data_IF_785498208524
#
_entry.id   IF_785498208524
#
_cell.length_a   1.000
_cell.length_b   1.000
_cell.length_c   1.000
_cell.angle_alpha   90.00
_cell.angle_beta   90.00
_cell.angle_gamma   90.00
#
_symmetry.space_group_name_H-M   'P 1'
#
loop_
_entity.id
_entity.type
_entity.pdbx_description
1 polymer ?
#
# COMPACT_ATOMS: atom_id res chain seq x y z
N UNK A 1 -8.91 -0.39 24.15
CA UNK A 1 -8.87 -1.37 24.08
C UNK A 1 -9.45 -1.66 22.62
N UNK A 2 -9.91 -1.45 22.03
CA UNK A 2 -10.55 -1.80 20.47
C UNK A 2 -9.58 -1.36 19.65
N UNK A 3 -8.72 0.17 19.50
CA UNK A 3 -7.89 0.43 18.78
C UNK A 3 -6.67 -0.56 18.59
N UNK A 4 -5.96 -1.10 19.70
CA UNK A 4 -5.13 -2.23 18.97
C UNK A 4 -5.50 -3.40 18.35
N UNK A 5 -7.03 -4.06 18.62
CA UNK A 5 -7.11 -5.00 17.31
C UNK A 5 -7.70 -4.64 15.91
N UNK A 6 -7.81 -3.13 15.62
CA UNK A 6 -8.09 -2.46 14.54
C UNK A 6 -6.50 -2.55 13.88
N UNK A 7 -5.47 -2.20 14.27
CA UNK A 7 -4.30 -2.21 13.69
C UNK A 7 -3.62 -3.51 13.47
N UNK A 8 -3.83 -4.64 14.22
CA UNK A 8 -3.57 -6.24 14.10
C UNK A 8 -4.51 -6.45 13.04
N UNK A 9 -5.63 -5.96 13.13
CA UNK A 9 -6.42 -6.52 11.69
C UNK A 9 -6.15 -5.83 10.79
N UNK A 10 -4.87 -4.62 9.93
CA UNK A 10 -4.98 -3.88 9.02
C UNK A 10 -3.84 -4.57 8.85
N UNK A 11 -2.82 -4.63 9.40
CA UNK A 11 -1.64 -5.73 9.40
C UNK A 11 -1.75 -6.95 8.63
N UNK A 12 -2.87 -7.83 9.41
CA UNK A 12 -3.18 -8.87 9.17
C UNK A 12 -3.65 -8.98 7.37
N UNK A 13 -4.87 -7.63 7.50
CA UNK A 13 -5.45 -7.82 6.28
C UNK A 13 -4.02 -6.85 5.42
N UNK A 14 -2.80 -6.45 5.33
CA UNK A 14 -2.16 -5.89 4.22
C UNK A 14 -1.12 -6.90 4.28
N UNK A 15 -1.09 -7.72 5.16
CA UNK A 15 -0.03 -9.27 4.69
C UNK A 15 -1.24 -10.07 3.64
N UNK A 16 -2.12 -9.95 3.93
CA UNK A 16 -3.30 -10.84 3.13
C UNK A 16 -2.82 -10.61 1.87
N UNK A 17 -2.88 -9.13 1.41
CA UNK A 17 -3.36 -8.61 0.08
C UNK A 17 -1.44 -8.89 -0.35
N UNK A 18 -0.74 -8.85 0.22
CA UNK A 18 1.13 -8.98 -0.09
C UNK A 18 0.89 -10.33 -0.11
N UNK A 19 0.57 -11.74 0.76
CA UNK A 19 0.44 -13.29 0.20
C UNK A 19 -0.21 -13.21 -1.34
N UNK A 20 -1.61 -12.44 -1.32
CA UNK A 20 -2.14 -12.43 -2.82
C UNK A 20 -1.14 -11.47 -3.91
N UNK A 21 -0.39 -10.77 -3.45
CA UNK A 21 0.85 -10.70 -4.79
C UNK A 21 1.79 -11.61 -5.00
N UNK A 22 2.35 -12.06 -4.35
CA UNK A 22 2.89 -12.94 -4.06
C UNK A 22 2.44 -14.51 -5.09
N UNK A 23 1.29 -14.73 -4.93
CA UNK A 23 0.70 -15.71 -5.53
C UNK A 23 0.64 -15.29 -6.68
N UNK A 24 -0.11 -14.27 -7.05
CA UNK A 24 -0.07 -14.17 -8.34
C UNK A 24 0.78 -13.81 -9.38
N UNK A 25 2.03 -13.46 -8.92
CA UNK A 25 3.36 -12.76 -9.08
C UNK A 25 3.76 -14.60 -9.51
N UNK A 26 3.41 -15.52 -9.05
CA UNK A 26 3.94 -16.86 -8.95
C UNK A 26 5.56 -17.13 -8.93
N UNK A 27 5.65 -16.06 -7.89
CA UNK A 27 7.24 -16.33 -7.34
C UNK A 27 7.76 -17.04 -6.94
N UNK A 28 6.84 -18.21 -5.71
CA UNK A 28 7.41 -19.09 -5.27
C UNK A 28 6.51 -20.39 -5.59
N UNK A 29 6.71 -21.96 -6.43
CA UNK A 29 5.94 -22.85 -6.64
C UNK A 29 5.25 -23.50 -5.47
N UNK A 30 5.81 -23.30 -4.26
CA UNK A 30 5.27 -24.19 -3.17
C UNK A 30 4.87 -22.87 -1.86
N UNK A 31 4.30 -21.35 -2.88
CA UNK A 31 3.93 -20.67 -2.16
C UNK A 31 2.29 -21.13 -1.14
N UNK A 32 1.74 -21.76 -1.69
CA UNK A 32 0.29 -22.50 -1.17
C UNK A 32 1.00 -23.05 0.50
N UNK A 33 2.16 -23.54 0.62
CA UNK A 33 2.43 -24.40 2.46
C UNK A 33 3.02 -22.57 2.79
N UNK A 34 3.68 -21.82 2.04
CA UNK A 34 4.07 -20.79 2.70
C UNK A 34 3.50 -20.10 3.53
N UNK A 35 1.66 -19.57 2.78
CA UNK A 35 1.20 -18.84 3.32
C UNK A 35 0.39 -18.79 4.48
N UNK A 36 0.61 -17.78 5.08
CA UNK A 36 -0.30 -17.79 6.92
C UNK A 36 -1.75 -17.14 6.82
N UNK A 37 -1.90 -16.65 5.62
CA UNK A 37 -3.12 -15.98 5.74
C UNK A 37 -4.27 -16.49 4.61
N UNK A 38 -5.54 -16.55 5.22
CA UNK A 38 -6.28 -17.27 4.19
C UNK A 38 -7.13 -15.72 3.55
N UNK A 39 -7.48 -16.01 2.31
CA UNK A 39 -8.00 -15.08 1.05
C UNK A 39 -9.38 -14.63 1.38
N UNK A 40 -10.06 -15.04 2.62
CA UNK A 40 -11.31 -15.18 2.63
C UNK A 40 -12.18 -13.64 3.01
N UNK A 41 -11.04 -12.91 3.38
CA UNK A 41 -11.14 -11.57 3.50
C UNK A 41 -11.05 -10.43 1.95
N UNK A 42 -10.58 -10.74 0.57
CA UNK A 42 -10.57 -10.90 -0.54
C UNK A 42 -11.47 -11.24 -1.70
N UNK A 43 -12.50 -10.15 -1.86
CA UNK A 43 -13.27 -10.11 -2.62
C UNK A 43 -13.44 -9.62 -3.82
N UNK A 44 -12.35 -9.40 -4.33
CA UNK A 44 -12.00 -9.03 -5.69
C UNK A 44 -11.73 -10.26 -6.45
N UNK A 45 -12.00 -9.79 -7.84
CA UNK A 45 -12.17 -11.21 -8.75
C UNK A 45 -11.06 -10.70 -9.77
N UNK A 46 -10.93 -9.65 -9.61
CA UNK A 46 -9.77 -8.57 -11.14
C UNK A 46 -8.38 -9.04 -10.62
N UNK A 47 -8.39 -9.13 -9.60
CA UNK A 47 -6.66 -9.22 -9.32
C UNK A 47 -6.31 -10.21 -9.64
N UNK A 48 -6.81 -11.62 -9.54
CA UNK A 48 -6.52 -12.71 -10.88
C UNK A 48 -5.54 -12.76 -11.80
N UNK A 49 -5.88 -11.17 -12.69
CA UNK A 49 -5.68 -10.99 -13.92
C UNK A 49 -4.20 -10.46 -14.32
N UNK A 50 -3.92 -9.97 -12.74
CA UNK A 50 -2.26 -9.46 -13.25
C UNK A 50 -1.67 -9.14 -11.71
N UNK A 51 -0.39 -9.14 -11.08
CA UNK A 51 -0.09 -9.01 -10.22
C UNK A 51 -0.23 -6.82 -9.78
N UNK A 52 -0.04 -6.43 -10.98
CA UNK A 52 -0.61 -4.84 -10.87
C UNK A 52 -1.89 -4.83 -10.39
N UNK A 53 -3.22 -5.50 -10.25
CA UNK A 53 -4.31 -5.43 -9.96
C UNK A 53 -4.72 -5.74 -8.61
N UNK A 54 -2.95 -6.44 -8.09
CA UNK A 54 -2.80 -6.63 -6.42
C UNK A 54 -2.16 -5.61 -5.86
N UNK A 55 -1.10 -4.59 -6.42
CA UNK A 55 -0.31 -3.68 -5.59
C UNK A 55 -1.08 -2.75 -5.14
N UNK A 56 -2.20 -2.50 -6.29
CA UNK A 56 -2.75 -1.07 -5.71
C UNK A 56 -3.51 -1.53 -4.48
N UNK A 57 -4.35 -2.50 -4.22
CA UNK A 57 -5.25 -2.62 -3.15
C UNK A 57 -3.87 -2.83 -2.04
N UNK A 58 -3.02 -3.08 -2.16
CA UNK A 58 -1.71 -3.42 -0.83
C UNK A 58 -1.42 -2.54 -0.23
N UNK A 59 -0.94 -1.26 -1.50
CA UNK A 59 -0.79 0.27 -1.10
C UNK A 59 -1.73 0.53 -0.56
N UNK A 60 -2.83 0.32 -0.76
CA UNK A 60 -4.30 1.05 -0.15
C UNK A 60 -4.69 0.65 0.90
N UNK A 61 -4.40 -0.32 1.54
CA UNK A 61 -4.35 -1.30 2.52
C UNK A 61 -3.60 -0.61 3.72
N UNK A 62 -1.99 -1.04 3.15
CA UNK A 62 -1.46 -0.30 4.39
C UNK A 62 -1.36 1.49 4.59
N UNK A 63 -1.91 2.47 3.18
CA UNK A 63 -1.73 3.35 3.69
C UNK A 63 -3.12 3.92 4.45
N UNK A 64 -4.38 3.43 4.32
CA UNK A 64 -5.47 3.94 5.09
C UNK A 64 -5.23 3.01 6.36
N UNK A 65 -4.93 1.68 6.49
CA UNK A 65 -4.49 1.12 7.98
C UNK A 65 -3.68 1.62 8.82
N UNK A 66 -2.65 2.36 8.43
CA UNK A 66 -1.48 2.95 9.17
C UNK A 66 -1.17 4.88 9.24
N UNK A 67 -1.65 5.51 8.29
CA UNK A 67 -1.53 6.78 7.68
C UNK A 67 -2.44 7.86 8.61
N UNK A 68 -1.71 8.36 9.68
CA UNK A 68 -2.31 9.28 11.04
C UNK A 68 -2.54 8.30 12.41
N UNK A 69 -2.96 7.70 12.18
CA UNK A 69 -3.97 6.53 12.82
C UNK A 69 -2.07 6.49 14.04
N UNK A 70 -1.43 5.44 12.90
CA UNK A 70 -0.43 4.72 13.70
C UNK A 70 0.81 5.68 14.69
N UNK A 71 1.05 6.68 13.89
CA UNK A 71 2.31 7.60 14.70
C UNK A 71 1.59 8.17 15.78
N UNK A 72 0.19 8.63 16.06
CA UNK A 72 0.04 8.82 17.05
C UNK A 72 -0.20 7.79 18.40
N UNK A 73 -0.07 6.53 18.24
CA UNK A 73 0.38 5.42 18.93
C UNK A 73 1.63 5.65 19.90
N UNK A 74 1.43 5.32 20.90
CA UNK A 74 2.70 4.44 21.87
C UNK A 74 3.40 3.70 21.18
N UNK A 75 4.79 4.08 21.21
CA UNK A 75 6.39 3.72 20.74
C UNK A 75 6.18 1.81 20.78
N UNK A 76 5.87 1.33 21.75
CA UNK A 76 5.50 0.17 22.49
C UNK A 76 4.89 -0.92 21.22
N UNK A 77 3.32 -0.11 21.09
CA UNK A 77 2.60 -0.80 20.76
C UNK A 77 2.85 -0.80 18.63
N UNK A 78 3.07 0.43 18.50
CA UNK A 78 4.49 0.51 16.59
C UNK A 78 5.50 -0.85 17.04
N UNK A 79 6.11 -1.12 17.70
CA UNK A 79 6.74 -2.25 17.87
C UNK A 79 6.32 -3.37 18.08
N UNK A 80 5.26 -3.92 18.58
CA UNK A 80 4.43 -4.88 18.53
C UNK A 80 3.77 -4.81 16.90
N UNK A 81 3.93 -4.33 16.53
CA UNK A 81 2.78 -4.16 14.63
C UNK A 81 4.12 -4.75 14.13
N UNK A 82 5.22 -3.98 14.16
CA UNK A 82 6.66 -4.38 13.61
C UNK A 82 7.11 -5.58 13.84
N UNK A 83 6.72 -6.05 14.87
CA UNK A 83 7.30 -7.38 15.68
C UNK A 83 6.27 -8.76 14.28
N UNK A 84 5.23 -8.34 14.22
CA UNK A 84 4.38 -9.21 13.68
C UNK A 84 4.56 -9.43 12.24
N UNK A 85 5.18 -8.04 11.63
CA UNK A 85 5.20 -8.21 10.49
C UNK A 85 6.56 -9.08 10.17
N UNK A 86 7.61 -9.06 10.93
CA UNK A 86 8.87 -9.69 11.12
C UNK A 86 8.67 -11.08 11.38
N UNK A 87 7.69 -11.59 12.15
CA UNK A 87 7.41 -12.90 12.72
C UNK A 87 6.72 -13.51 11.22
N UNK A 88 6.18 -12.75 10.66
CA UNK A 88 5.11 -13.41 9.32
C UNK A 88 6.57 -13.97 8.29
N UNK A 89 7.52 -12.70 8.12
CA UNK A 89 8.81 -12.67 7.23
C UNK A 89 9.37 -14.29 7.68
N UNK A 90 9.51 -14.39 8.91
CA UNK A 90 10.48 -15.56 8.99
C UNK A 90 9.66 -16.72 9.01
N UNK A 91 8.17 -16.58 8.78
CA UNK A 91 7.59 -18.17 8.53
C UNK A 91 7.46 -18.38 7.13
N UNK A 92 7.60 -17.52 6.47
CA UNK A 92 7.17 -17.56 5.05
C UNK A 92 8.38 -18.12 3.99
N UNK A 93 9.72 -17.91 5.22
CA UNK A 93 11.03 -18.24 3.96
C UNK A 93 11.66 -17.43 3.01
N UNK A 94 10.94 -15.92 2.82
CA UNK A 94 11.12 -15.60 2.25
C UNK A 94 12.53 -14.94 2.23
N UNK A 95 13.41 -14.75 1.72
CA UNK A 95 14.76 -14.23 2.36
C UNK A 95 15.55 -13.27 0.93
N UNK A 96 16.62 -12.84 1.08
CA UNK A 96 17.53 -11.64 0.41
C UNK A 96 18.16 -12.40 -1.11
N UNK A 97 18.09 -14.01 -0.61
CA UNK A 97 18.30 -14.69 -1.95
C UNK A 97 17.34 -15.31 -3.00
N UNK A 98 16.42 -15.62 -1.93
CA UNK A 98 14.87 -15.96 -3.16
C UNK A 98 14.00 -14.99 -3.35
N UNK A 99 14.20 -13.91 -2.72
CA UNK A 99 13.09 -12.73 -2.96
C UNK A 99 13.43 -12.15 -4.39
N UNK A 100 12.72 -11.89 -5.14
CA UNK A 100 13.03 -11.06 -6.26
C UNK A 100 13.05 -9.56 -6.05
N UNK A 101 13.81 -8.11 -6.82
CA UNK A 101 13.77 -6.83 -6.53
C UNK A 101 12.57 -6.30 -6.27
N UNK A 102 11.63 -6.61 -6.93
CA UNK A 102 10.11 -6.51 -6.94
C UNK A 102 9.54 -6.16 -5.63
N UNK A 103 9.78 -7.52 -5.31
CA UNK A 103 9.73 -8.05 -3.70
C UNK A 103 9.72 -7.99 -2.80
N UNK A 104 11.03 -7.76 -3.08
CA UNK A 104 12.37 -6.63 -1.63
C UNK A 104 11.88 -5.43 -2.03
N UNK A 105 11.37 -4.58 -2.81
CA UNK A 105 10.70 -3.19 -2.74
C UNK A 105 9.49 -3.12 -2.20
N UNK A 106 8.83 -4.14 -2.07
CA UNK A 106 7.54 -4.09 -1.80
C UNK A 106 7.85 -4.57 -0.33
N UNK A 107 8.11 -5.23 -0.09
CA UNK A 107 8.91 -5.14 1.41
C UNK A 107 9.21 -4.52 2.28
N UNK A 108 9.92 -3.73 1.72
CA UNK A 108 10.78 -2.19 1.79
C UNK A 108 9.80 -1.49 2.02
N UNK A 109 9.17 -0.88 1.70
CA UNK A 109 8.05 0.16 1.55
C UNK A 109 6.86 -0.14 2.63
N UNK A 110 6.68 -1.84 2.33
CA UNK A 110 5.80 -2.17 3.40
C UNK A 110 6.12 -1.63 5.18
N UNK A 111 7.26 -2.01 5.18
CA UNK A 111 8.71 -1.66 6.38
C UNK A 111 8.06 -0.33 6.83
N UNK A 112 8.85 0.89 5.68
CA UNK A 112 8.32 2.13 5.50
C UNK A 112 7.56 2.51 6.47
N UNK A 113 6.38 2.22 6.03
CA UNK A 113 4.77 2.49 6.35
C UNK A 113 4.76 2.19 7.84
N UNK A 114 5.30 0.77 8.69
CA UNK A 114 5.25 1.26 9.53
C UNK A 114 6.03 1.35 10.67
N UNK A 115 7.08 2.02 9.99
CA UNK A 115 8.16 3.11 10.57
C UNK A 115 7.84 4.44 10.58
N UNK A 116 6.16 4.50 9.99
CA UNK A 116 5.77 6.07 10.28
C UNK A 116 6.88 7.05 8.93
N UNK A 117 6.99 6.37 7.90
CA UNK A 117 7.93 6.87 7.19
C UNK A 117 7.12 6.64 5.85
N UNK A 118 6.31 7.76 5.58
CA UNK A 118 5.13 7.83 4.73
C UNK A 118 5.59 8.75 3.39
N UNK A 119 6.50 9.84 3.55
CA UNK A 119 6.87 10.96 2.45
C UNK A 119 6.52 9.93 1.37
N UNK A 120 7.16 9.23 0.62
CA UNK A 120 7.50 8.43 -0.60
C UNK A 120 6.11 8.20 -1.13
N UNK A 121 5.51 7.13 -0.18
CA UNK A 121 4.16 6.45 -0.07
C UNK A 121 2.53 7.53 -0.20
N UNK A 122 3.34 8.37 -0.02
CA UNK A 122 2.23 9.53 -0.09
C UNK A 122 2.56 10.49 -1.39
N UNK A 123 3.82 11.10 -1.86
CA UNK A 123 4.03 11.43 -3.07
C UNK A 123 3.65 10.90 -4.16
N UNK A 124 4.15 8.95 -4.15
CA UNK A 124 3.43 8.21 -5.30
C UNK A 124 2.12 8.08 -5.13
N UNK A 125 1.51 8.03 -3.83
CA UNK A 125 0.07 7.90 -4.31
C UNK A 125 -0.78 9.55 -4.57
N UNK A 126 -0.25 10.67 -4.11
CA UNK A 126 -0.54 12.07 -5.17
C UNK A 126 -0.45 12.08 -6.64
N UNK A 127 0.49 11.45 -6.75
CA UNK A 127 1.23 11.25 -8.51
C UNK A 127 0.32 10.15 -9.28
N UNK A 128 -0.33 9.16 -8.60
CA UNK A 128 -0.63 7.96 -8.80
C UNK A 128 -1.88 8.57 -10.24
N UNK A 129 -2.17 7.76 -11.43
CA UNK A 129 -2.87 7.52 -12.26
C UNK A 129 -3.92 7.01 -11.67
N UNK A 130 -5.29 7.59 -11.79
CA UNK A 130 -6.80 7.49 -11.52
C UNK A 130 -6.92 6.68 -12.29
N UNK A 131 -7.56 5.28 -12.17
CA UNK A 131 -8.46 4.82 -13.19
C UNK A 131 -9.94 4.63 -13.00
N UNK A 132 -10.45 5.31 -11.73
CA UNK A 132 -11.67 5.88 -10.96
C UNK A 132 -11.68 7.04 -10.56
N UNK A 133 -12.76 7.82 -10.79
CA UNK A 133 -13.05 9.36 -9.96
C UNK A 133 -13.77 8.72 -8.05
N UNK A 134 -13.18 9.29 -7.31
CA UNK A 134 -13.54 9.11 -5.82
C UNK A 134 -15.15 9.53 -6.25
N UNK A 135 -16.02 9.98 -6.59
CA UNK A 135 -17.01 9.93 -6.95
C UNK A 135 -18.27 9.17 -7.58
N UNK A 136 -17.06 8.36 -8.42
CA UNK A 136 -17.46 7.05 -9.19
C UNK A 136 -18.27 6.26 -8.01
N UNK A 137 -19.68 5.64 -8.40
CA UNK A 137 -19.72 4.41 -7.35
C UNK A 137 -19.06 3.67 -6.97
N UNK A 138 -18.24 3.04 -8.86
CA UNK A 138 -17.47 2.15 -8.70
C UNK A 138 -16.50 1.94 -8.01
N UNK A 139 -16.04 3.28 -7.58
CA UNK A 139 -14.92 3.60 -6.73
C UNK A 139 -15.40 2.93 -5.34
N UNK A 140 -16.54 2.75 -5.06
CA UNK A 140 -16.99 2.43 -3.76
C UNK A 140 -17.04 1.11 -3.52
N UNK A 141 -17.83 0.59 -4.56
CA UNK A 141 -17.50 -0.98 -5.02
C UNK A 141 -15.84 -1.61 -4.64
N UNK A 142 -14.76 -0.74 -5.46
CA UNK A 142 -13.11 -1.53 -5.12
C UNK A 142 -12.99 -1.25 -3.96
N UNK A 143 -13.54 0.20 -3.13
CA UNK A 143 -13.17 0.25 -1.73
C UNK A 143 -13.69 -1.14 -0.86
N UNK A 144 -15.07 -1.16 -1.22
CA UNK A 144 -15.74 -2.67 -0.16
C UNK A 144 -14.78 -3.35 -0.70
N UNK A 145 -14.42 -3.83 -1.97
CA UNK A 145 -13.26 -5.06 -2.22
C UNK A 145 -12.19 -5.16 -1.47
N UNK A 146 -11.64 -4.70 -0.57
CA UNK A 146 -10.64 -4.31 -0.09
C UNK A 146 -10.66 -4.25 1.36
N UNK A 147 -12.07 -3.70 1.52
CA UNK A 147 -12.25 -3.66 3.43
C UNK A 147 -13.58 -3.99 3.74
N UNK A 148 -14.30 -4.19 2.85
CA UNK A 148 -15.88 -4.71 3.32
C UNK A 148 -15.84 -5.87 4.37
N UNK A 149 -14.88 -6.97 4.14
CA UNK A 149 -15.03 -7.98 4.92
C UNK A 149 -14.52 -7.56 6.64
N UNK A 150 -13.67 -6.68 6.35
CA UNK A 150 -12.39 -6.70 7.42
C UNK A 150 -13.71 -5.58 8.35
N UNK A 151 -14.50 -4.26 7.79
CA UNK A 151 -15.83 -3.39 8.36
C UNK A 151 -16.28 -4.42 8.80
N UNK A 152 -16.71 -5.59 8.23
CA UNK A 152 -17.93 -6.27 8.78
C UNK A 152 -17.66 -7.15 9.47
N UNK A 153 -16.62 -7.53 10.06
CA UNK A 153 -15.92 -8.01 11.60
C UNK A 153 -16.09 -7.45 12.68
N UNK A 154 -15.52 -5.72 12.23
CA UNK A 154 -15.32 -5.02 13.26
C UNK A 154 -16.23 -4.46 13.86
N UNK A 155 -17.33 -3.99 12.47
CA UNK A 155 -18.78 -3.90 13.15
C UNK A 155 -20.27 -5.02 13.89
N UNK A 156 -19.29 -6.28 13.44
CA UNK A 156 -20.36 -7.57 14.11
C UNK A 156 -19.22 -7.52 15.37
N UNK A 157 -18.50 -7.28 15.74
CA UNK A 157 -18.10 -7.33 16.96
C UNK A 157 -17.18 -8.34 17.43
N UNK A 158 -17.53 -9.51 16.47
CA UNK A 158 -16.53 -10.45 16.55
C UNK A 158 -15.10 -10.40 16.01
N UNK A 159 -14.65 -9.76 17.03
CA UNK A 159 -12.95 -9.46 16.92
C UNK A 159 -12.48 -10.39 17.37
N UNK A 160 -12.64 -11.46 17.83
CA UNK A 160 -11.95 -12.96 18.15
C UNK A 160 -11.48 -13.72 17.04
N UNK A 161 -12.25 -13.85 15.86
CA UNK A 161 -11.88 -13.85 14.47
C UNK A 161 -11.02 -13.40 13.86
N UNK A 162 -10.56 -12.64 14.70
CA UNK A 162 -9.58 -11.10 13.73
C UNK A 162 -7.99 -11.43 14.57
N UNK A 163 -8.43 -11.78 15.78
CA UNK A 163 -7.30 -12.27 16.91
C UNK A 163 -6.66 -13.43 16.89
N UNK A 164 -7.36 -14.56 16.43
CA UNK A 164 -7.07 -16.04 16.04
C UNK A 164 -5.62 -16.11 15.68
N UNK A 165 -4.84 -15.55 14.99
CA UNK A 165 -3.32 -15.84 14.61
C UNK A 165 -2.33 -15.13 14.60
N UNK A 166 -1.70 -14.52 15.67
CA UNK A 166 -0.55 -13.90 15.55
C UNK A 166 0.11 -14.58 15.03
N UNK A 167 1.45 -14.53 14.28
CA UNK A 167 2.36 -14.89 13.76
C UNK A 167 3.06 -15.76 14.47
N UNK A 168 3.65 -17.02 13.72
CA UNK A 168 3.89 -17.57 14.97
C UNK A 168 5.44 -17.74 14.76
N UNK A 169 6.15 -17.06 13.59
CA UNK A 169 7.71 -17.25 13.32
C UNK A 169 8.57 -16.49 14.77
N UNK A 170 9.61 -16.15 14.40
CA UNK A 170 10.98 -15.67 15.09
C UNK A 170 10.93 -14.33 14.49
N UNK A 171 10.68 -13.34 15.53
CA UNK A 171 10.70 -11.70 15.34
C UNK A 171 11.87 -11.38 14.93
N UNK A 172 12.95 -12.02 15.99
CA UNK A 172 14.40 -11.52 15.56
C UNK A 172 15.22 -11.59 14.30
N UNK A 173 14.46 -13.08 14.26
CA UNK A 173 15.34 -13.45 12.69
C UNK A 173 14.59 -13.26 11.44
N UNK A 174 12.73 -13.09 11.41
CA UNK A 174 12.74 -11.78 10.80
C UNK A 174 12.88 -10.77 10.73
N UNK A 175 13.03 -10.00 11.20
CA UNK A 175 14.32 -8.74 11.34
C UNK A 175 15.42 -9.11 10.67
N UNK A 176 16.28 -9.33 11.23
CA UNK A 176 17.71 -9.84 10.63
C UNK A 176 17.80 -9.88 8.96
N UNK A 177 16.37 -11.05 8.76
CA UNK A 177 16.55 -11.21 7.25
C UNK A 177 15.87 -10.13 6.34
N UNK A 178 15.15 -8.86 6.64
CA UNK A 178 14.50 -8.04 6.57
C UNK A 178 15.88 -7.19 6.76
N UNK A 179 15.98 -6.73 7.50
CA UNK A 179 17.37 -5.84 6.98
C UNK A 179 18.98 -6.34 6.00
N UNK A 180 18.56 -7.40 5.58
CA UNK A 180 19.68 -8.08 4.41
C UNK A 180 18.71 -7.86 3.29
N UNK A 181 17.53 -7.85 3.18
CA UNK A 181 16.63 -7.48 2.16
C UNK A 181 16.90 -5.96 1.60
N UNK A 182 16.60 -5.07 2.78
CA UNK A 182 16.97 -4.17 2.71
C UNK A 182 18.14 -3.23 2.02
N UNK A 183 19.37 -3.79 2.84
CA UNK A 183 20.68 -3.37 2.39
C UNK A 183 20.91 -3.76 1.00
N UNK A 184 20.56 -4.88 0.41
CA UNK A 184 20.12 -5.54 -0.80
C UNK A 184 19.91 -4.88 -1.97
N UNK A 185 19.09 -3.42 -1.32
CA UNK A 185 18.48 -2.88 -2.75
C UNK A 185 19.43 -1.02 -2.86
N UNK A 186 19.62 -0.97 -3.69
CA UNK A 186 19.99 0.36 -4.27
C UNK A 186 19.04 1.50 -3.92
N UNK A 187 19.15 2.45 -4.09
CA UNK A 187 18.32 3.41 -3.55
C UNK A 187 17.39 3.98 -4.98
N UNK A 188 18.50 3.69 -6.36
CA UNK A 188 17.13 3.87 -7.12
C UNK A 188 15.98 3.06 -7.65
N UNK A 189 16.80 1.59 -6.36
CA UNK A 189 15.34 0.27 -6.94
C UNK A 189 14.12 1.07 -5.67
N UNK A 190 15.20 1.26 -4.65
CA UNK A 190 13.25 1.86 -3.51
C UNK A 190 13.08 2.59 -4.03
N UNK A 191 13.48 4.04 -4.44
CA UNK A 191 12.78 5.34 -5.29
C UNK A 191 11.78 4.48 -6.83
N UNK A 192 12.16 3.72 -7.55
CA UNK A 192 11.31 3.77 -8.64
C UNK A 192 10.42 3.01 -8.43
N UNK A 193 10.48 2.40 -6.96
CA UNK A 193 8.85 1.19 -6.87
C UNK A 193 7.92 2.32 -6.52
N UNK A 194 6.22 1.71 -6.76
CA UNK A 194 5.11 2.28 -6.48
C UNK A 194 4.69 1.19 -6.55
N UNK A 195 3.54 1.03 -5.78
CA UNK A 195 2.25 0.45 -5.35
C UNK A 195 1.07 0.68 -6.67
N UNK A 196 1.41 2.13 -6.95
CA UNK A 196 0.36 2.73 -7.83
C UNK A 196 0.69 3.17 -8.97
N UNK A 197 0.34 2.53 -9.96
CA UNK A 197 0.73 3.44 -11.41
C UNK A 197 0.88 4.45 -11.88
N UNK A 198 1.78 5.19 -11.57
CA UNK A 198 2.21 6.57 -11.66
C UNK A 198 1.80 7.42 -13.59
N UNK A 199 1.19 8.52 -12.85
CA UNK A 199 1.38 9.71 -13.85
C UNK A 199 2.47 9.56 -15.25
N UNK A 200 3.16 9.41 -15.20
CA UNK A 200 4.84 9.50 -15.67
C UNK A 200 5.15 8.41 -16.52
N UNK A 201 4.80 7.20 -16.11
CA UNK A 201 5.13 5.84 -16.23
C UNK A 201 5.07 5.80 -17.83
N UNK A 202 4.45 6.49 -18.51
CA UNK A 202 3.92 6.30 -20.00
C UNK A 202 5.08 7.05 -20.52
N UNK A 203 5.84 8.35 -19.75
CA UNK A 203 7.00 8.78 -20.60
C UNK A 203 8.33 7.83 -20.42
N UNK A 204 8.20 7.05 -19.20
CA UNK A 204 9.67 6.37 -19.09
C UNK A 204 9.71 4.87 -20.35
N UNK A 205 8.45 4.72 -20.22
CA UNK A 205 8.29 3.18 -21.61
C UNK A 205 9.19 4.25 -22.25
N UNK A 206 8.45 4.91 -23.65
CA UNK A 206 8.58 5.69 -24.48
C UNK A 206 10.12 5.56 -24.61
N UNK A 207 10.93 6.79 -23.25
CA UNK A 207 12.40 6.88 -23.13
C UNK A 207 13.02 5.62 -23.11
N UNK A 208 13.07 4.67 -22.46
CA UNK A 208 13.97 3.61 -22.82
C UNK A 208 13.61 2.47 -23.22
N UNK A 209 12.26 2.72 -24.46
CA UNK A 209 12.60 2.25 -25.96
C UNK A 209 13.04 3.05 -26.73
N UNK A 210 13.09 4.47 -27.07
CA UNK A 210 13.75 5.33 -27.45
C UNK A 210 15.73 5.22 -27.35
N UNK A 211 15.98 5.04 -26.17
CA UNK A 211 17.27 5.09 -25.68
C UNK A 211 18.08 3.87 -26.05
N UNK A 212 17.17 2.60 -26.14
CA UNK A 212 17.46 1.29 -26.45
C UNK A 212 17.86 1.60 -28.03
N UNK A 213 16.54 2.36 -28.65
CA UNK A 213 16.81 2.36 -29.96
C UNK A 213 17.75 3.25 -30.73
N UNK A 214 17.98 4.28 -29.73
CA UNK A 214 19.47 5.47 -30.08
C UNK A 214 20.34 4.72 -29.93
N UNK A 215 20.89 3.96 -28.97
CA UNK A 215 22.03 3.12 -28.46
C UNK A 215 22.11 1.68 -30.23
N UNK A 216 21.39 1.66 -30.68
CA UNK A 216 21.26 1.03 -32.12
C UNK A 216 21.55 1.77 -33.62
N UNK A 217 21.29 2.80 -33.60
CA UNK A 217 20.94 4.14 -34.38
C UNK A 217 22.27 5.14 -34.13
N UNK A 218 23.43 5.15 -33.57
CA UNK A 218 24.56 6.19 -34.03
C UNK A 218 24.89 6.42 -35.10
N UNK A 219 23.78 6.49 -35.92
CA UNK A 219 24.56 7.64 -37.44
C UNK A 219 23.35 7.91 -37.92
N UNK A 220 23.28 9.47 -37.97
CA UNK A 220 22.30 10.59 -39.00
C UNK A 220 21.84 11.32 -37.56
N UNK A 221 22.14 12.49 -37.35
CA UNK A 221 21.15 13.87 -36.89
C UNK A 221 20.09 14.26 -38.10
N UNK A 222 18.89 14.69 -38.00
CA UNK A 222 18.79 15.60 -38.05
C UNK A 222 18.11 16.25 -36.73
N UNK A 223 17.35 18.15 -36.89
CA UNK A 223 17.68 19.22 -36.17
C UNK A 223 16.27 19.61 -35.46
N UNK A 224 16.73 20.04 -34.56
CA UNK A 224 15.51 20.62 -33.52
C UNK A 224 14.27 21.39 -34.08
N UNK A 225 13.21 21.28 -33.48
CA UNK A 225 11.79 21.77 -33.72
C UNK A 225 11.48 22.73 -32.35
N UNK A 226 10.25 23.43 -32.22
CA UNK A 226 10.31 24.38 -31.37
C UNK A 226 9.06 23.99 -30.29
N UNK A 227 9.32 24.81 -29.39
CA UNK A 227 8.41 24.84 -27.89
C UNK A 227 7.08 25.49 -28.15
N UNK A 228 5.92 25.19 -27.47
CA UNK A 228 4.97 26.30 -26.98
C UNK A 228 3.72 25.66 -25.95
N UNK A 229 3.23 26.43 -25.11
CA UNK A 229 2.79 26.06 -23.86
C UNK A 229 1.34 26.26 -23.34
N UNK A 230 1.57 25.87 -21.47
CA UNK A 230 0.53 26.01 -20.67
C UNK A 230 -0.89 25.28 -20.30
N UNK A 231 -0.80 25.07 -19.18
CA UNK A 231 -2.17 25.27 -18.50
C UNK A 231 -2.16 25.48 -16.48
N UNK A 232 -2.05 26.61 -16.32
CA UNK A 232 -1.72 26.95 -14.99
C UNK A 232 -2.98 27.28 -14.14
N UNK A 233 -4.14 27.19 -14.59
CA UNK A 233 -5.36 27.87 -14.18
C UNK A 233 -6.10 27.14 -13.03
N UNK A 234 -5.72 25.59 -13.64
CA UNK A 234 -7.63 24.92 -13.11
C UNK A 234 -7.12 24.41 -11.05
N UNK A 235 -5.58 24.81 -11.27
CA UNK A 235 -5.17 24.21 -9.73
C UNK A 235 -5.86 24.77 -8.10
N UNK A 236 -6.27 26.18 -8.46
CA UNK A 236 -7.42 27.26 -7.55
C UNK A 236 -8.41 26.69 -7.28
N UNK A 237 -9.33 25.75 -7.95
CA UNK A 237 -10.08 26.07 -7.95
C UNK A 237 -10.68 24.61 -6.96
N UNK A 238 -9.80 23.61 -6.99
CA UNK A 238 -10.19 22.10 -6.13
C UNK A 238 -9.39 22.31 -4.89
N UNK A 239 -8.81 23.48 -4.69
CA UNK A 239 -8.93 23.42 -2.90
C UNK A 239 -9.47 23.70 -2.03
N UNK A 240 -10.31 24.86 -2.67
CA UNK A 240 -11.63 25.65 -2.07
C UNK A 240 -12.59 24.67 -1.79
N UNK A 241 -12.64 23.59 -2.58
CA UNK A 241 -14.00 22.71 -2.17
C UNK A 241 -12.99 21.47 -1.04
N UNK A 242 -12.44 21.25 -1.32
CA UNK A 242 -11.22 19.96 -0.40
C UNK A 242 -11.77 20.44 1.35
N UNK A 243 -11.10 22.19 1.09
CA UNK A 243 -11.25 22.70 2.56
C UNK A 243 -12.75 22.80 3.32
N UNK A 244 -13.67 23.28 2.10
CA UNK A 244 -15.31 23.17 2.88
C UNK A 244 -15.87 21.65 3.62
N UNK A 245 -15.28 20.82 2.59
CA UNK A 245 -15.48 19.08 3.50
C UNK A 245 -14.85 18.85 4.73
N UNK A 246 -13.29 19.27 5.09
CA UNK A 246 -13.04 19.22 5.91
C UNK A 246 -13.80 19.66 6.98
N UNK A 247 -14.17 21.04 6.75
CA UNK A 247 -15.18 21.65 8.05
C UNK A 247 -16.52 20.76 8.50
N UNK A 248 -16.88 20.53 7.14
CA UNK A 248 -18.51 19.49 7.09
C UNK A 248 -18.03 18.32 8.76
N UNK A 249 -16.91 17.87 8.00
CA UNK A 249 -16.73 16.24 8.75
C UNK A 249 -16.37 16.73 10.04
N UNK A 250 -15.68 17.65 10.02
CA UNK A 250 -15.02 18.23 11.96
C UNK A 250 -16.14 18.56 12.49
N UNK A 251 -17.28 19.37 12.00
CA UNK A 251 -18.31 20.17 12.68
C UNK A 251 -19.58 18.26 12.85
N UNK A 252 -19.57 17.71 11.89
CA UNK A 252 -20.47 16.39 12.04
C UNK A 252 -19.91 15.60 13.45
N UNK A 253 -18.32 15.20 13.66
CA UNK A 253 -17.83 14.54 14.69
C UNK A 253 -17.71 15.65 16.01
N UNK A 254 -18.01 17.20 15.73
CA UNK A 254 -18.60 17.51 17.03
C UNK A 254 -19.60 17.43 17.77
N UNK A 255 -20.78 17.78 17.02
CA UNK A 255 -22.08 17.23 17.02
C UNK A 255 -22.39 15.99 17.85
N UNK A 256 -21.86 14.88 17.15
CA UNK A 256 -21.52 13.36 17.72
C UNK A 256 -21.28 13.03 18.80
N UNK A 257 -20.19 13.59 18.98
CA UNK A 257 -19.51 13.94 20.38
C UNK A 257 -20.20 14.82 21.38
N UNK A 258 -20.62 15.56 21.07
CA UNK A 258 -21.87 16.10 22.04
C UNK A 258 -23.46 15.75 22.57
N UNK A 259 -23.89 15.26 22.04
CA UNK A 259 -24.90 14.38 21.94
C UNK A 259 -24.80 13.07 22.82
N UNK A 260 -23.04 12.48 22.68
CA UNK A 260 -23.29 11.16 23.37
C UNK A 260 -22.81 11.76 24.44
N UNK A 261 -22.49 12.92 25.20
CA UNK A 261 -22.50 13.63 26.65
C UNK A 261 -23.57 13.99 27.39
N UNK A 262 -24.60 14.31 26.41
CA UNK A 262 -25.85 14.41 27.12
C UNK A 262 -26.99 13.11 28.00
N UNK A 263 -26.25 12.05 27.23
CA UNK A 263 -27.07 10.53 27.03
C UNK A 263 -26.31 10.05 28.88
N UNK A 264 -25.65 10.62 29.18
CA UNK A 264 -25.31 10.33 30.55
C UNK A 264 -24.52 11.20 31.75
#
# INVERSE_FOLDING_TARGET
MNDKIYFFQFIRSSITWLEKYIEVAKYYPDWKQRKQTDDSFITRKDIYESKSKVLWPLGTSLMIGFEGDLDEQPLEFREEIKKEFYKWLDTSKINVDNAPVELKCALFHFHEILECRFEKARHDRDNRKREIEIDDPKYLEKMQGIFGKSQQVIQSGKTDEIDGSRFNGNAKAGKTTFEAIANSLSDSEKENFSFWLQKNSEKQEIKENQDNKEQETKTTKPAPEKEHPKTTKTILIIGSIFLAGLVLIGLILYYWKKNKKAEN
#
